data_IF_179488496939
#
_entry.id   IF_179488496939
#
_cell.length_a   1.000
_cell.length_b   1.000
_cell.length_c   1.000
_cell.angle_alpha   90.00
_cell.angle_beta   90.00
_cell.angle_gamma   90.00
#
_symmetry.space_group_name_H-M   'P 1'
#
loop_
_entity.id
_entity.type
_entity.pdbx_description
1 polymer ?
#
# COMPACT_ATOMS: atom_id res chain seq x y z
N UNK A 1 -24.21 19.37 1.10
CA UNK A 1 -23.82 19.75 2.40
C UNK A 1 -24.44 19.47 3.43
N UNK A 2 -23.47 18.25 4.48
CA UNK A 2 -23.85 18.12 5.92
C UNK A 2 -22.96 16.74 6.43
N UNK A 3 -21.88 17.38 6.86
CA UNK A 3 -21.29 17.16 7.92
C UNK A 3 -21.40 15.44 8.31
N UNK A 4 -19.85 14.96 8.87
CA UNK A 4 -19.20 15.07 9.99
C UNK A 4 -17.75 13.98 9.40
N UNK A 5 -16.80 13.88 9.62
CA UNK A 5 -16.47 14.57 11.04
C UNK A 5 -14.63 14.31 10.84
N UNK A 6 -14.04 15.44 11.93
CA UNK A 6 -12.70 15.71 11.84
C UNK A 6 -12.41 14.68 12.50
N UNK A 7 -11.10 14.49 12.35
CA UNK A 7 -9.47 14.25 13.39
C UNK A 7 -8.38 14.57 12.61
N UNK A 8 -7.67 15.26 13.08
CA UNK A 8 -6.33 15.81 12.46
C UNK A 8 -5.50 15.05 13.71
N UNK A 9 -4.62 13.82 12.91
CA UNK A 9 -3.14 13.58 13.65
C UNK A 9 -2.78 12.39 12.33
N UNK A 10 -1.19 12.50 12.23
CA UNK A 10 -0.47 13.61 12.27
C UNK A 10 0.97 13.64 11.25
N UNK A 11 1.58 14.88 11.34
CA UNK A 11 2.53 15.36 10.31
C UNK A 11 2.67 14.44 8.72
N UNK A 12 2.34 15.24 7.55
CA UNK A 12 2.32 14.49 6.86
C UNK A 12 4.10 15.01 6.29
N UNK A 13 4.94 13.89 7.05
CA UNK A 13 6.42 14.14 6.82
C UNK A 13 6.91 12.65 5.51
N UNK A 14 6.00 12.24 5.13
CA UNK A 14 6.20 11.55 3.86
C UNK A 14 5.00 11.14 2.90
N UNK A 15 4.16 12.25 3.05
CA UNK A 15 3.33 12.38 1.58
C UNK A 15 4.11 12.82 -0.08
N UNK A 16 4.54 12.03 -0.23
CA UNK A 16 5.05 11.94 -1.72
C UNK A 16 3.76 12.40 -2.38
N UNK A 17 3.39 13.39 -2.98
CA UNK A 17 2.34 14.14 -3.62
C UNK A 17 1.08 13.85 -4.15
N UNK A 18 0.77 12.47 -4.49
CA UNK A 18 -0.78 12.27 -4.84
C UNK A 18 -1.13 11.27 -3.55
N UNK A 19 -1.12 11.02 -2.30
CA UNK A 19 -1.17 10.09 -1.24
C UNK A 19 -1.05 8.86 -1.39
N UNK A 20 0.16 8.57 -1.93
CA UNK A 20 0.97 7.59 -2.00
C UNK A 20 1.66 7.32 -0.36
N UNK A 21 1.49 5.84 -0.54
CA UNK A 21 2.39 5.60 0.95
C UNK A 21 3.67 4.71 0.74
N UNK A 22 4.54 4.43 1.51
CA UNK A 22 6.10 3.67 1.19
C UNK A 22 5.97 2.58 0.78
N UNK A 23 4.45 2.04 0.99
CA UNK A 23 3.34 0.59 0.64
C UNK A 23 3.68 0.26 -0.86
N UNK A 24 2.23 1.58 -1.28
CA UNK A 24 2.35 2.11 -3.07
C UNK A 24 3.69 1.94 -3.74
N UNK A 25 4.72 2.60 -3.36
CA UNK A 25 5.74 2.94 -4.14
C UNK A 25 6.56 1.50 -4.25
N UNK A 26 6.64 0.77 -2.80
CA UNK A 26 7.08 -0.68 -3.24
C UNK A 26 6.36 -1.88 -3.99
N UNK A 27 5.20 -2.07 -3.71
CA UNK A 27 4.52 -2.55 -4.94
C UNK A 27 4.86 -2.45 -6.20
N UNK A 28 4.96 -0.98 -6.76
CA UNK A 28 4.75 -0.35 -7.77
C UNK A 28 6.38 -0.88 -8.45
N UNK A 29 7.30 -1.38 -7.51
CA UNK A 29 8.43 -1.22 -8.43
C UNK A 29 8.98 -2.59 -9.04
N UNK A 30 9.79 -2.36 -9.98
CA UNK A 30 9.61 -3.30 -10.99
C UNK A 30 10.83 -4.39 -10.76
N UNK A 31 11.17 -4.85 -9.87
CA UNK A 31 12.36 -5.47 -9.28
C UNK A 31 12.36 -6.65 -8.67
N UNK A 32 13.26 -7.35 -9.15
CA UNK A 32 13.33 -8.77 -8.17
C UNK A 32 13.22 -8.73 -6.25
N UNK A 33 13.60 -7.42 -5.83
CA UNK A 33 13.43 -7.07 -4.87
C UNK A 33 12.37 -6.97 -3.98
N UNK A 34 11.58 -6.73 -4.90
CA UNK A 34 9.75 -6.14 -4.79
C UNK A 34 8.90 -6.95 -3.33
N UNK A 35 9.38 -8.35 -3.58
CA UNK A 35 8.74 -8.99 -2.46
C UNK A 35 9.26 -8.89 -0.86
N UNK A 36 10.93 -8.56 -0.62
CA UNK A 36 11.48 -8.41 0.47
C UNK A 36 11.00 -7.27 0.68
N UNK A 37 11.04 -6.20 -0.16
CA UNK A 37 10.26 -4.67 -0.17
C UNK A 37 9.11 -4.52 0.80
N UNK A 38 8.25 -5.24 -0.02
CA UNK A 38 6.47 -5.03 0.34
C UNK A 38 6.45 -5.88 2.03
N UNK A 39 7.45 -6.72 2.35
CA UNK A 39 7.92 -7.92 3.45
C UNK A 39 7.89 -6.65 4.31
N UNK A 40 9.03 -6.17 4.59
CA UNK A 40 9.70 -5.16 5.44
C UNK A 40 8.72 -4.38 5.92
N UNK A 41 8.23 -3.58 4.57
CA UNK A 41 7.36 -2.51 5.18
C UNK A 41 6.25 -2.72 5.65
N UNK A 42 5.33 -4.15 5.50
CA UNK A 42 4.13 -4.80 6.16
C UNK A 42 4.30 -5.00 7.30
N UNK A 43 5.65 -5.95 7.45
CA UNK A 43 6.56 -5.90 9.20
C UNK A 43 6.89 -4.59 9.80
N UNK A 44 7.08 -3.66 9.28
CA UNK A 44 7.19 -2.33 10.36
C UNK A 44 5.38 -1.97 9.94
N UNK A 45 4.62 -2.39 9.84
CA UNK A 45 3.19 -1.96 10.46
C UNK A 45 2.74 -1.33 9.33
N UNK A 46 3.26 -1.15 8.36
CA UNK A 46 2.82 -0.21 6.82
C UNK A 46 1.26 -0.51 6.82
N UNK A 47 0.41 1.10 6.42
CA UNK A 47 -1.23 0.40 6.54
C UNK A 47 -1.06 -0.20 5.23
N UNK A 48 -1.85 -1.30 4.79
CA UNK A 48 -2.01 -2.02 3.69
C UNK A 48 -3.28 -2.09 2.99
N UNK A 49 -4.10 -1.22 3.63
CA UNK A 49 -5.62 -0.69 3.46
C UNK A 49 -5.34 0.87 2.65
N UNK A 50 -4.36 1.73 2.86
CA UNK A 50 -4.16 3.16 2.69
C UNK A 50 -4.52 3.06 1.41
N UNK A 51 -5.20 4.25 0.89
CA UNK A 51 -5.76 4.60 -0.16
C UNK A 51 -5.15 5.41 -0.30
N UNK A 52 -4.60 5.66 -1.87
CA UNK A 52 -3.97 6.49 -2.62
C UNK A 52 -4.80 7.56 -3.14
N UNK A 53 -4.85 8.79 -3.62
CA UNK A 53 -5.57 9.91 -3.92
C UNK A 53 -6.38 9.48 -5.05
N UNK A 54 -6.01 8.41 -6.08
CA UNK A 54 -6.85 8.08 -6.88
C UNK A 54 -7.66 6.39 -6.57
N UNK A 55 -7.80 6.34 -5.11
CA UNK A 55 -8.48 5.55 -4.66
C UNK A 55 -8.11 3.88 -4.65
N UNK A 56 -6.85 4.38 -4.91
CA UNK A 56 -5.95 2.61 -4.82
C UNK A 56 -5.32 2.32 -4.22
N UNK A 57 -5.45 0.68 -3.98
CA UNK A 57 -4.68 0.07 -2.49
C UNK A 57 -3.30 -0.78 -3.26
N UNK A 58 -2.27 -0.33 -2.11
CA UNK A 58 -1.12 -1.46 -2.68
C UNK A 58 -1.51 -2.26 -3.21
N UNK A 59 -2.52 -3.66 -3.06
CA UNK A 59 -3.08 -4.26 -3.43
C UNK A 59 -2.80 -4.15 -4.96
N UNK A 60 -3.93 -3.47 -5.37
CA UNK A 60 -4.10 -3.03 -6.87
C UNK A 60 -3.15 -2.61 -7.40
N UNK A 61 -1.75 -2.17 -7.12
CA UNK A 61 -0.51 -2.42 -7.36
C UNK A 61 0.21 -3.12 -7.68
N UNK A 62 -0.06 -4.41 -6.51
CA UNK A 62 0.43 -5.44 -6.50
C UNK A 62 -0.12 -6.65 -8.30
N UNK A 63 -1.64 -6.08 -8.38
CA UNK A 63 -2.29 -6.77 -9.29
C UNK A 63 -1.53 -5.98 -10.40
N UNK A 64 -1.25 -5.16 -10.97
CA UNK A 64 -0.40 -4.43 -12.37
C UNK A 64 1.20 -4.91 -12.03
N UNK A 65 1.67 -5.06 -11.02
CA UNK A 65 2.76 -5.48 -11.05
C UNK A 65 2.79 -7.75 -10.67
N UNK A 66 1.77 -8.16 -11.20
CA UNK A 66 1.83 -9.29 -10.89
C UNK A 66 3.04 -10.32 -11.80
N UNK A 67 3.65 -10.32 -12.66
CA UNK A 67 4.61 -10.70 -13.24
C UNK A 67 5.76 -10.72 -11.50
N UNK A 68 5.97 -10.45 -10.67
CA UNK A 68 7.06 -10.48 -9.65
C UNK A 68 6.48 -10.40 -8.16
N UNK A 69 4.74 -10.31 -8.00
CA UNK A 69 4.33 -10.28 -6.55
C UNK A 69 3.30 -11.64 -6.92
N UNK A 70 2.85 -12.10 -7.90
CA UNK A 70 1.85 -13.15 -8.07
C UNK A 70 2.26 -14.52 -7.52
N UNK A 71 2.05 -15.08 -6.57
CA UNK A 71 2.21 -16.52 -5.89
C UNK A 71 3.16 -15.89 -5.31
N UNK A 72 3.77 -15.20 -4.77
CA UNK A 72 4.27 -14.73 -3.30
C UNK A 72 3.34 -14.42 -2.17
N UNK A 73 4.24 -14.93 -0.68
CA UNK A 73 3.31 -14.78 0.71
C UNK A 73 2.64 -13.06 0.73
N UNK A 74 3.64 -12.60 0.08
CA UNK A 74 3.07 -10.63 0.20
C UNK A 74 1.88 -10.49 -0.45
N UNK A 75 1.77 -10.91 -1.17
CA UNK A 75 0.59 -11.11 -2.58
C UNK A 75 -0.83 -11.12 -1.96
N UNK A 76 -0.64 -12.61 -1.52
CA UNK A 76 -1.56 -13.12 -0.66
C UNK A 76 -1.97 -12.28 0.71
N UNK A 77 -0.98 -11.72 1.28
CA UNK A 77 -1.58 -10.60 2.45
C UNK A 77 -1.62 -9.69 2.60
N UNK A 78 -1.73 -9.04 0.95
CA UNK A 78 -2.22 -7.93 0.55
C UNK A 78 -3.48 -7.69 0.27
N UNK A 79 -3.91 -8.99 -0.35
CA UNK A 79 -5.06 -9.56 -0.53
C UNK A 79 -6.04 -9.53 0.73
N UNK A 80 -5.51 -10.35 1.36
CA UNK A 80 -6.35 -10.66 2.65
C UNK A 80 -6.52 -9.48 3.66
N UNK A 81 -5.61 -8.97 3.50
CA UNK A 81 -5.40 -7.39 4.35
C UNK A 81 -6.93 -6.49 3.75
N UNK A 82 -7.31 -6.66 2.87
CA UNK A 82 -8.83 -6.19 2.00
C UNK A 82 -9.85 -6.38 2.66
N UNK A 83 -9.73 -7.71 3.10
CA UNK A 83 -11.18 -8.07 3.78
C UNK A 83 -10.72 -8.17 6.03
N UNK A 84 -9.66 -7.92 6.10
CA UNK A 84 -9.60 -7.68 7.87
C UNK A 84 -10.26 -6.57 8.46
#
# INVERSE_FOLDING_TARGET
RKSQGGTLQGTPSNAIALGFTPLHLATKARTRYVERLVEVLLDAGADAKARAMNGRTPFDFAEENADYLAGTVVYWRLFEAQFQ
#
